data_IF_857702591752
#
_entry.id   IF_857702591752
#
_cell.length_a   1.000
_cell.length_b   1.000
_cell.length_c   1.000
_cell.angle_alpha   90.00
_cell.angle_beta   90.00
_cell.angle_gamma   90.00
#
_symmetry.space_group_name_H-M   'P 1'
#
loop_
_entity.id
_entity.type
_entity.pdbx_description
1 polymer ?
#
# COMPACT_ATOMS: atom_id res chain seq x y z
N UNK A 1 2.51 44.53 10.54
CA UNK A 1 2.74 43.89 9.91
C UNK A 1 2.87 42.05 9.82
N UNK A 2 2.31 41.49 9.73
CA UNK A 2 1.76 40.08 10.63
C UNK A 2 2.31 39.20 8.71
N UNK A 3 3.69 38.94 9.32
CA UNK A 3 4.18 37.60 8.48
C UNK A 3 3.35 36.36 8.76
N UNK A 4 2.69 36.02 7.61
CA UNK A 4 1.96 34.94 7.80
C UNK A 4 2.91 33.25 7.34
N UNK A 5 3.60 32.96 8.80
CA UNK A 5 3.56 31.92 8.86
C UNK A 5 3.17 30.59 7.93
N UNK A 6 3.56 30.57 6.64
CA UNK A 6 3.37 29.74 5.57
C UNK A 6 3.95 28.55 6.10
N UNK A 7 2.99 27.59 7.26
CA UNK A 7 3.98 26.05 7.75
C UNK A 7 3.93 25.17 6.49
N UNK A 8 4.97 24.93 6.12
CA UNK A 8 5.02 23.37 5.28
C UNK A 8 4.37 22.60 5.77
N UNK A 9 3.18 22.29 5.74
CA UNK A 9 2.41 20.90 5.95
C UNK A 9 3.05 19.61 4.63
N UNK A 10 4.18 19.13 5.29
CA UNK A 10 4.35 17.87 4.16
C UNK A 10 2.97 17.43 3.75
N UNK A 11 3.34 16.74 2.68
CA UNK A 11 1.95 15.77 2.10
C UNK A 11 1.98 14.70 3.18
N UNK A 12 0.72 13.86 3.39
CA UNK A 12 0.15 12.73 3.66
C UNK A 12 0.87 12.05 2.87
N UNK A 13 1.62 11.01 3.94
CA UNK A 13 1.96 9.76 3.02
C UNK A 13 1.05 9.25 2.43
N UNK A 14 1.02 8.63 1.39
CA UNK A 14 0.44 8.05 0.15
C UNK A 14 0.14 6.56 0.65
N UNK A 15 1.00 5.80 1.17
CA UNK A 15 1.02 4.24 1.56
C UNK A 15 0.49 3.86 3.30
N UNK A 16 0.07 5.55 3.69
CA UNK A 16 -0.29 4.62 4.87
C UNK A 16 -1.82 4.62 4.84
N UNK A 17 -2.58 5.23 3.56
CA UNK A 17 -3.74 5.25 2.93
C UNK A 17 -4.30 3.89 2.23
N UNK A 18 -2.88 3.39 1.44
CA UNK A 18 -2.78 2.48 1.15
C UNK A 18 -3.05 1.02 1.85
N UNK A 19 -2.10 1.31 2.95
CA UNK A 19 -2.51 -0.04 3.97
C UNK A 19 -3.50 -0.03 4.74
N UNK A 20 -4.27 1.47 4.94
CA UNK A 20 -5.49 1.03 5.52
C UNK A 20 -6.69 0.46 4.69
N UNK A 21 -6.92 0.98 2.95
CA UNK A 21 -7.52 -0.04 2.49
C UNK A 21 -7.26 -1.31 1.68
N UNK A 22 -5.95 -1.62 1.82
CA UNK A 22 -5.56 -2.77 2.11
C UNK A 22 -5.70 -3.61 2.86
N UNK A 23 -5.78 -3.42 4.63
CA UNK A 23 -6.15 -4.17 5.83
C UNK A 23 -7.97 -4.16 5.27
N UNK A 24 -8.60 -3.35 5.06
CA UNK A 24 -10.36 -3.37 4.96
C UNK A 24 -10.66 -4.51 4.04
N UNK A 25 -9.80 -4.15 2.65
CA UNK A 25 -10.09 -5.32 2.16
C UNK A 25 -9.93 -6.82 2.22
N UNK A 26 -8.52 -7.00 2.30
CA UNK A 26 -8.31 -7.82 2.78
C UNK A 26 -8.55 -8.97 3.89
N UNK A 27 -8.89 -7.96 4.81
CA UNK A 27 -9.84 -8.26 6.41
C UNK A 27 -11.25 -8.83 5.94
N UNK A 28 -11.86 -8.33 4.83
CA UNK A 28 -13.05 -8.60 4.36
C UNK A 28 -12.73 -10.09 3.52
N UNK A 29 -11.85 -10.01 2.76
CA UNK A 29 -11.52 -11.40 2.19
C UNK A 29 -11.23 -12.62 3.18
N UNK A 30 -10.69 -12.18 4.07
CA UNK A 30 -10.55 -13.14 5.21
C UNK A 30 -11.29 -13.50 6.12
N UNK A 31 -12.65 -12.77 6.08
CA UNK A 31 -13.85 -13.30 6.98
C UNK A 31 -14.66 -13.81 5.68
N UNK A 32 -14.81 -13.38 4.50
CA UNK A 32 -15.41 -14.41 3.52
C UNK A 32 -15.04 -15.80 3.65
N UNK A 33 -13.53 -15.62 3.58
CA UNK A 33 -13.28 -17.45 3.67
C UNK A 33 -13.11 -18.09 4.58
N UNK A 34 -13.73 -17.71 5.93
CA UNK A 34 -13.58 -17.98 7.34
C UNK A 34 -12.42 -18.22 7.66
N UNK A 35 -11.57 -17.72 7.63
CA UNK A 35 -10.17 -17.36 7.71
C UNK A 35 -10.01 -16.02 8.92
N UNK A 36 -9.22 -16.16 9.23
CA UNK A 36 -8.42 -14.96 10.68
C UNK A 36 -6.90 -14.54 9.96
N UNK A 37 -6.96 -13.61 10.27
CA UNK A 37 -5.28 -12.80 10.12
C UNK A 37 -4.30 -13.81 10.35
N UNK A 38 -4.21 -14.65 11.49
CA UNK A 38 -3.04 -15.60 11.93
C UNK A 38 -3.21 -16.91 10.41
N UNK A 39 -4.31 -16.75 10.27
CA UNK A 39 -4.10 -17.80 8.58
C UNK A 39 -3.67 -17.00 7.88
N UNK A 40 -3.31 -15.93 7.89
CA UNK A 40 -2.30 -15.04 6.76
C UNK A 40 -0.78 -14.55 7.04
N UNK A 41 -0.74 -15.28 8.03
CA UNK A 41 0.82 -15.28 9.53
C UNK A 41 0.79 -13.74 9.38
N UNK A 42 -0.33 -13.24 9.95
CA UNK A 42 -0.18 -11.99 10.93
C UNK A 42 -1.33 -12.15 11.74
N UNK A 43 -0.62 -11.64 13.13
CA UNK A 43 -1.25 -11.57 14.48
C UNK A 43 -2.71 -11.47 14.63
N UNK A 44 -2.36 -10.14 13.84
CA UNK A 44 -4.02 -9.27 13.91
C UNK A 44 -4.26 -8.36 12.45
N UNK A 45 -4.98 -7.52 13.03
CA UNK A 45 -4.94 -6.59 11.71
C UNK A 45 -3.89 -5.67 12.03
N UNK A 46 -3.67 -5.04 13.10
CA UNK A 46 -2.56 -4.13 13.43
C UNK A 46 -0.72 -4.67 12.74
N UNK A 47 -0.48 -5.90 12.78
CA UNK A 47 0.70 -6.53 12.70
C UNK A 47 0.41 -6.62 11.19
N UNK A 48 -0.62 -6.62 10.77
CA UNK A 48 -0.82 -6.68 9.09
C UNK A 48 -0.31 -5.38 8.58
N UNK A 49 -1.01 -4.06 9.40
CA UNK A 49 -0.72 -2.80 9.01
C UNK A 49 0.91 -1.98 9.53
N UNK A 50 1.25 -2.51 10.51
CA UNK A 50 2.64 -2.67 10.20
C UNK A 50 4.06 -3.12 9.73
N UNK A 51 3.51 -4.41 8.93
CA UNK A 51 4.29 -5.42 7.85
C UNK A 51 4.12 -4.53 6.63
N UNK A 52 3.18 -3.72 6.17
CA UNK A 52 2.67 -2.75 5.04
C UNK A 52 3.26 -1.62 5.44
N UNK A 53 3.23 -1.11 6.30
CA UNK A 53 3.78 0.62 6.89
C UNK A 53 5.83 -0.05 6.70
N UNK A 54 6.15 -1.43 7.21
CA UNK A 54 7.73 -1.78 6.72
C UNK A 54 7.98 -1.76 5.79
N UNK A 55 6.97 -2.71 4.76
CA UNK A 55 7.68 -2.57 3.30
C UNK A 55 7.35 -1.40 2.47
N UNK A 56 6.65 -0.28 2.49
CA UNK A 56 6.76 0.78 2.13
C UNK A 56 8.17 1.34 2.46
N UNK A 57 8.35 1.20 3.33
CA UNK A 57 9.77 1.96 4.08
C UNK A 57 10.89 1.49 3.18
N UNK A 58 10.78 0.02 2.94
CA UNK A 58 11.96 -0.71 2.16
C UNK A 58 11.73 -0.56 0.77
N UNK A 59 10.79 -0.14 0.63
CA UNK A 59 10.78 -0.30 -0.94
C UNK A 59 11.38 1.25 -1.69
N UNK A 60 10.98 1.86 -0.53
CA UNK A 60 11.76 3.51 -0.40
C UNK A 60 13.31 3.69 -0.33
N UNK A 61 13.56 2.47 0.56
CA UNK A 61 15.27 2.85 0.45
C UNK A 61 15.56 1.89 -0.66
N UNK A 62 15.02 0.49 -1.46
CA UNK A 62 15.07 0.24 -2.92
C UNK A 62 15.45 1.37 -3.89
N UNK A 63 14.14 1.96 -3.92
CA UNK A 63 14.24 3.08 -5.02
C UNK A 63 15.23 4.01 -5.20
N UNK A 64 15.58 4.63 -3.96
CA UNK A 64 16.84 5.51 -3.91
C UNK A 64 18.20 5.10 -4.47
N UNK A 65 18.59 3.11 -3.86
CA UNK A 65 19.58 2.93 -4.19
C UNK A 65 19.72 2.57 -6.33
N UNK A 66 18.45 2.19 -6.57
CA UNK A 66 17.57 2.12 -8.29
C UNK A 66 17.91 3.39 -8.55
N UNK A 67 17.68 4.64 -8.36
CA UNK A 67 17.74 5.99 -8.61
C UNK A 67 16.26 5.92 -9.35
N UNK A 68 15.10 5.50 -8.47
CA UNK A 68 13.75 5.13 -8.90
C UNK A 68 12.94 6.05 -7.75
N UNK A 69 13.46 7.42 -7.73
CA UNK A 69 12.59 7.96 -6.52
C UNK A 69 11.16 8.20 -6.98
N UNK A 70 10.10 7.81 -5.97
CA UNK A 70 8.49 8.18 -5.97
C UNK A 70 7.92 7.27 -6.89
N UNK A 71 8.56 6.15 -7.07
CA UNK A 71 7.58 5.14 -8.29
C UNK A 71 7.03 3.82 -6.54
N UNK A 72 7.27 4.59 -5.58
CA UNK A 72 6.92 3.69 -4.81
C UNK A 72 5.12 4.34 -4.06
N UNK A 73 5.33 5.44 -3.78
CA UNK A 73 4.94 6.90 -3.58
C UNK A 73 3.52 6.61 -4.89
N UNK A 74 3.72 6.59 -6.42
CA UNK A 74 2.94 5.79 -7.06
C UNK A 74 2.19 5.09 -7.31
N UNK A 75 2.82 3.81 -6.95
CA UNK A 75 2.61 2.70 -6.83
C UNK A 75 0.86 2.49 -5.59
N UNK A 76 1.50 3.25 -4.39
CA UNK A 76 0.75 3.45 -3.21
C UNK A 76 -0.93 4.34 -3.41
N UNK A 77 -0.52 4.88 -4.24
CA UNK A 77 -1.66 6.18 -4.88
C UNK A 77 -2.73 5.22 -5.59
N UNK A 78 -2.02 4.55 -6.70
CA UNK A 78 -2.65 3.44 -7.37
C UNK A 78 -3.36 2.39 -7.12
N UNK A 79 -2.47 1.90 -6.04
CA UNK A 79 -3.38 0.27 -5.21
C UNK A 79 -3.98 1.11 -4.00
N UNK A 80 -4.31 2.15 -3.55
CA UNK A 80 -4.93 2.68 -2.31
C UNK A 80 -6.21 3.23 -3.34
N UNK A 81 -6.70 3.40 -4.86
CA UNK A 81 -7.44 3.80 -5.40
C UNK A 81 -8.36 2.85 -5.54
N UNK A 82 -7.24 1.48 -6.45
CA UNK A 82 -8.00 -0.13 -6.57
C UNK A 82 -8.60 -0.59 -5.29
N UNK A 83 -8.08 -0.55 -4.37
CA UNK A 83 -8.44 -1.25 -3.05
C UNK A 83 -9.62 -0.71 -2.50
N UNK A 84 -10.22 0.67 -2.38
CA UNK A 84 -10.92 1.22 -2.46
C UNK A 84 -12.30 1.56 -3.23
N UNK A 85 -12.08 0.97 -4.61
CA UNK A 85 -13.53 0.96 -5.16
C UNK A 85 -14.38 0.23 -5.08
N UNK A 86 -15.80 0.49 -5.19
CA UNK A 86 -16.59 -0.05 -4.82
C UNK A 86 -17.10 -1.77 -5.38
N UNK A 87 -16.05 -2.18 -6.64
CA UNK A 87 -15.97 -3.02 -7.38
C UNK A 87 -14.82 -3.97 -6.71
N UNK A 88 -14.31 -3.58 -6.11
CA UNK A 88 -12.72 -4.18 -5.87
C UNK A 88 -12.81 -5.69 -4.91
N UNK A 89 -12.42 -6.39 -5.47
CA UNK A 89 -12.07 -7.77 -5.48
C UNK A 89 -11.35 -8.45 -4.31
N UNK A 90 -11.23 -9.81 -3.62
CA UNK A 90 -9.86 -10.31 -3.31
C UNK A 90 -8.71 -10.22 -4.04
N UNK A 91 -8.83 -10.49 -5.51
CA UNK A 91 -7.70 -11.00 -6.18
C UNK A 91 -6.85 -9.25 -6.43
N UNK A 92 -7.66 -8.42 -6.35
CA UNK A 92 -7.21 -6.87 -6.69
C UNK A 92 -5.67 -6.84 -5.48
N UNK A 93 -5.94 -7.67 -4.19
CA UNK A 93 -5.40 -7.62 -3.44
C UNK A 93 -3.81 -8.99 -3.33
N UNK A 94 -4.62 -10.27 -3.48
CA UNK A 94 -4.15 -11.63 -3.72
C UNK A 94 -3.17 -11.45 -4.82
N UNK A 95 -3.55 -11.33 -6.15
CA UNK A 95 -2.67 -11.49 -7.39
C UNK A 95 -1.44 -10.61 -6.97
N UNK A 96 -1.25 -9.71 -6.44
CA UNK A 96 -0.29 -8.95 -6.49
C UNK A 96 1.00 -9.74 -6.03
N UNK A 97 2.45 -9.84 -6.72
CA UNK A 97 3.45 -9.82 -5.91
C UNK A 97 4.06 -9.08 -5.42
N UNK A 98 4.09 -8.56 -4.02
CA UNK A 98 4.68 -7.56 -3.23
C UNK A 98 6.13 -7.70 -3.01
N UNK A 99 6.84 -8.49 -3.68
CA UNK A 99 8.29 -8.63 -3.95
C UNK A 99 8.72 -7.91 -5.05
N UNK A 100 7.54 -8.06 -6.47
CA UNK A 100 8.59 -7.16 -7.08
C UNK A 100 8.40 -5.93 -7.01
N UNK A 101 9.60 -5.12 -7.57
CA UNK A 101 10.07 -3.66 -7.12
C UNK A 101 8.73 -2.90 -7.78
N UNK A 102 8.44 -1.32 -6.95
CA UNK A 102 7.59 -1.31 -6.87
C UNK A 102 7.96 -0.38 -8.92
N UNK A 103 9.35 0.02 -9.33
CA UNK A 103 8.80 0.91 -10.44
C UNK A 103 8.85 -0.48 -11.78
N UNK A 104 8.82 -1.94 -11.63
CA UNK A 104 8.98 -3.38 -12.33
C UNK A 104 7.48 -3.49 -12.52
N UNK A 105 6.47 -2.80 -11.90
CA UNK A 105 4.95 -2.91 -11.59
C UNK A 105 3.91 -3.15 -13.30
N UNK A 106 5.00 -2.25 -14.26
CA UNK A 106 4.77 -1.97 -15.49
C UNK A 106 5.10 -2.51 -17.39
N UNK A 107 5.66 -3.78 -16.52
CA UNK A 107 6.41 -4.43 -17.44
C UNK A 107 5.25 -5.92 -17.55
N UNK A 108 4.18 -5.66 -17.72
CA UNK A 108 3.27 -7.42 -17.74
C UNK A 108 1.62 -6.44 -17.37
N UNK A 109 0.95 -5.26 -18.29
CA UNK A 109 -0.21 -5.88 -19.20
C UNK A 109 -1.33 -4.75 -18.01
N UNK A 110 -1.27 -3.83 -18.93
CA UNK A 110 -2.95 -3.16 -19.17
C UNK A 110 -3.29 -4.38 -19.83
N UNK A 111 -4.87 -3.90 -19.52
CA UNK A 111 -5.76 -4.54 -20.70
C UNK A 111 -5.48 -3.31 -22.02
#
# INVERSE_FOLDING_TARGET
MIWFLLGCATAPDPCVAMCEAAADLYGGCLSTWGADWEAAAYADEDDFLDACATWSWEQRQLEVEAGQEGATDAVCEERAALFAAEEATCDDYTTIDWNTPTWDVDSRGSP
#
